data_IF_595172706878
#
_entry.id   IF_595172706878
#
_cell.length_a   1.000
_cell.length_b   1.000
_cell.length_c   1.000
_cell.angle_alpha   90.00
_cell.angle_beta   90.00
_cell.angle_gamma   90.00
#
_symmetry.space_group_name_H-M   'P 1'
#
loop_
_entity.id
_entity.type
_entity.pdbx_description
1 polymer ?
#
# COMPACT_ATOMS: atom_id res chain seq x y z
N UNK A 1 18.31 -18.49 10.94
CA UNK A 1 17.20 -17.05 10.98
C UNK A 1 17.31 -16.14 10.13
N UNK A 2 16.26 -15.85 8.85
CA UNK A 2 16.32 -14.88 8.01
C UNK A 2 16.24 -13.77 8.41
N UNK A 3 17.17 -12.74 7.24
CA UNK A 3 17.18 -11.35 8.04
C UNK A 3 17.02 -10.59 6.07
N UNK A 4 15.87 -9.49 6.69
CA UNK A 4 15.50 -8.37 5.22
C UNK A 4 15.75 -7.28 5.47
N UNK A 5 16.26 -6.68 4.75
CA UNK A 5 16.84 -5.52 4.06
C UNK A 5 15.80 -4.40 4.42
N UNK A 6 15.45 -3.75 5.40
CA UNK A 6 14.07 -2.83 6.16
C UNK A 6 14.56 -1.51 5.20
N UNK A 7 13.51 -0.86 4.60
CA UNK A 7 13.36 0.45 4.18
C UNK A 7 12.34 1.59 5.19
N UNK A 8 12.85 2.62 5.23
CA UNK A 8 11.62 3.20 6.30
C UNK A 8 11.09 4.60 4.56
N UNK A 9 11.23 4.79 3.53
CA UNK A 9 11.18 4.81 2.51
C UNK A 9 11.39 4.78 0.97
N UNK A 10 10.39 4.71 -0.03
CA UNK A 10 10.81 4.65 -0.97
C UNK A 10 10.16 5.52 -2.02
N UNK A 11 10.74 6.10 -3.45
CA UNK A 11 10.60 6.93 -4.08
C UNK A 11 9.85 6.38 -5.27
N UNK A 12 8.45 6.73 -5.94
CA UNK A 12 8.05 6.18 -7.10
C UNK A 12 8.08 7.56 -8.53
N UNK A 13 8.25 6.80 -9.45
CA UNK A 13 8.22 7.89 -10.31
C UNK A 13 6.70 7.76 -10.71
N UNK A 14 6.01 8.78 -11.23
CA UNK A 14 4.75 9.29 -11.45
C UNK A 14 4.14 9.17 -13.23
N UNK A 15 3.75 8.72 -13.88
CA UNK A 15 3.47 9.01 -15.04
C UNK A 15 3.33 10.45 -15.59
N UNK A 16 3.98 11.21 -16.75
CA UNK A 16 3.88 12.21 -17.12
C UNK A 16 2.44 12.67 -17.13
N UNK A 17 1.68 13.31 -16.54
CA UNK A 17 0.45 14.21 -17.21
C UNK A 17 0.83 15.12 -17.73
N UNK A 18 0.76 15.56 -18.64
CA UNK A 18 1.10 16.94 -19.84
C UNK A 18 -0.02 17.82 -19.16
N UNK A 19 -1.50 17.89 -18.84
CA UNK A 19 -2.64 18.62 -18.07
C UNK A 19 -2.36 18.89 -16.88
N UNK A 20 -1.32 18.50 -16.26
CA UNK A 20 -0.83 19.31 -14.97
C UNK A 20 0.37 19.57 -15.01
N UNK A 21 1.40 18.93 -15.51
CA UNK A 21 2.81 19.56 -16.28
C UNK A 21 3.05 18.90 -16.89
N UNK A 22 4.21 19.29 -17.39
CA UNK A 22 5.25 18.06 -18.10
C UNK A 22 6.91 17.81 -17.65
N UNK A 23 6.54 17.87 -16.06
CA UNK A 23 7.78 17.32 -15.06
C UNK A 23 7.75 16.09 -14.87
N UNK A 24 8.45 15.38 -14.58
CA UNK A 24 9.04 14.35 -13.74
C UNK A 24 8.49 14.31 -12.52
N UNK A 25 7.29 13.76 -11.62
CA UNK A 25 6.58 13.85 -10.61
C UNK A 25 7.18 12.82 -9.36
N UNK A 26 8.14 12.75 -8.59
CA UNK A 26 8.19 12.01 -7.80
C UNK A 26 7.40 11.93 -6.89
N UNK A 27 6.84 10.99 -6.42
CA UNK A 27 5.85 10.82 -5.02
C UNK A 27 6.87 9.62 -4.22
N UNK A 28 6.82 9.43 -2.53
CA UNK A 28 7.25 8.87 -1.56
C UNK A 28 6.29 8.56 -0.96
N UNK A 29 6.62 6.76 -0.58
CA UNK A 29 5.97 6.02 0.50
C UNK A 29 6.81 5.98 1.56
N UNK A 30 5.96 6.01 2.43
CA UNK A 30 7.17 5.84 4.11
C UNK A 30 6.51 4.29 5.01
N UNK A 31 7.28 3.91 5.64
CA UNK A 31 7.10 2.63 6.49
C UNK A 31 8.08 2.87 7.61
N UNK A 32 7.69 4.03 8.96
CA UNK A 32 8.55 3.96 9.40
C UNK A 32 8.32 3.60 10.68
N UNK A 33 8.52 2.53 11.52
CA UNK A 33 8.09 1.99 12.96
C UNK A 33 8.35 3.41 13.94
N UNK A 34 7.71 3.15 15.44
CA UNK A 34 8.69 4.15 16.05
C UNK A 34 9.95 3.61 16.50
N UNK A 35 10.66 4.34 16.78
CA UNK A 35 12.11 4.09 16.87
C UNK A 35 12.33 4.98 18.42
N UNK A 36 12.31 4.64 19.48
CA UNK A 36 13.00 5.20 20.63
C UNK A 36 14.59 5.74 20.02
N UNK A 37 14.75 6.63 21.35
CA UNK A 37 16.43 7.51 21.34
C UNK A 37 17.30 6.17 21.67
N UNK A 38 18.14 5.90 20.89
CA UNK A 38 19.24 5.14 21.22
C UNK A 38 20.58 6.00 20.50
N UNK A 39 20.92 6.44 21.96
CA UNK A 39 22.49 7.28 22.72
C UNK A 39 22.22 8.34 21.78
N UNK A 40 22.68 9.22 20.53
CA UNK A 40 22.74 10.75 19.98
C UNK A 40 21.64 10.24 19.29
N UNK A 41 21.35 9.10 18.69
CA UNK A 41 19.90 9.09 17.59
C UNK A 41 18.99 9.36 18.38
N UNK A 42 17.97 10.91 17.48
CA UNK A 42 16.98 11.38 18.04
C UNK A 42 15.96 10.28 18.03
N UNK A 43 14.53 10.19 18.48
CA UNK A 43 13.76 9.49 18.66
C UNK A 43 12.75 9.96 17.14
N UNK A 44 12.47 8.62 16.53
CA UNK A 44 11.82 8.81 15.12
C UNK A 44 9.91 7.97 15.70
N UNK A 45 9.17 9.16 15.35
CA UNK A 45 7.73 8.83 15.26
C UNK A 45 7.48 8.12 14.20
N UNK A 46 6.32 7.23 14.99
CA UNK A 46 5.97 6.05 13.71
C UNK A 46 5.09 6.76 12.74
N UNK A 47 5.09 6.60 11.53
CA UNK A 47 4.50 7.06 9.87
C UNK A 47 4.41 5.65 8.94
N UNK A 48 3.29 5.25 8.82
CA UNK A 48 3.13 4.03 7.74
C UNK A 48 1.82 4.68 6.80
N UNK A 49 2.44 5.46 5.31
CA UNK A 49 1.49 6.03 4.82
C UNK A 49 0.41 5.46 4.19
N UNK A 50 -0.47 5.93 3.41
CA UNK A 50 -1.78 4.63 2.84
C UNK A 50 -1.48 5.10 1.79
N UNK A 51 -2.04 4.04 0.72
CA UNK A 51 -2.05 3.96 -0.98
C UNK A 51 -3.94 3.48 -1.09
N UNK A 52 -3.94 3.69 -2.29
CA UNK A 52 -4.87 2.74 -3.23
C UNK A 52 -4.07 1.89 -3.83
N UNK A 53 -4.40 0.19 -4.00
CA UNK A 53 -3.73 -0.68 -4.87
C UNK A 53 -4.72 -1.07 -5.14
N UNK A 54 -4.05 -1.79 -6.67
CA UNK A 54 -5.13 -2.73 -7.42
C UNK A 54 -5.03 -3.66 -7.20
N UNK A 55 -6.44 -4.13 -6.45
CA UNK A 55 -6.65 -5.63 -5.97
C UNK A 55 -7.35 -6.87 -6.98
N UNK A 56 -7.88 -5.53 -8.14
CA UNK A 56 -8.92 -6.28 -9.27
C UNK A 56 -8.54 -5.57 -10.36
N UNK A 57 -7.18 -5.83 -11.23
CA UNK A 57 -6.83 -5.30 -12.58
C UNK A 57 -8.38 -4.94 -13.70
N UNK A 58 -8.46 -5.91 -13.83
CA UNK A 58 -9.65 -6.05 -14.56
C UNK A 58 -11.13 -5.05 -14.30
N UNK A 59 -11.45 -4.90 -13.12
CA UNK A 59 -12.38 -3.91 -12.72
C UNK A 59 -11.73 -2.48 -12.51
N UNK A 60 -10.66 -2.37 -12.73
CA UNK A 60 -9.88 -1.23 -12.41
C UNK A 60 -9.90 -0.69 -13.77
N UNK A 61 -9.53 -1.66 -14.86
CA UNK A 61 -9.14 -0.98 -16.45
C UNK A 61 -10.90 -0.92 -17.17
N UNK A 62 -11.41 -1.58 -16.58
CA UNK A 62 -13.28 -1.54 -17.22
C UNK A 62 -13.97 -0.48 -16.90
N UNK A 63 -13.85 -0.06 -15.00
CA UNK A 63 -14.91 1.00 -14.61
C UNK A 63 -14.27 2.16 -14.32
N UNK A 64 -13.01 1.81 -13.79
CA UNK A 64 -12.07 2.77 -13.40
C UNK A 64 -12.42 4.25 -12.41
N UNK A 65 -11.75 4.97 -12.01
CA UNK A 65 -12.68 5.72 -10.42
C UNK A 65 -11.23 4.75 -9.61
N UNK A 66 -12.66 4.65 -8.24
CA UNK A 66 -12.19 3.22 -7.33
C UNK A 66 -12.23 1.96 -7.94
N UNK A 67 -13.09 1.52 -8.68
CA UNK A 67 -13.13 0.02 -9.55
C UNK A 67 -11.97 -0.90 -8.91
N UNK A 68 -11.98 -2.17 -8.57
CA UNK A 68 -10.74 -2.82 -8.77
C UNK A 68 -9.55 -1.92 -7.86
N UNK A 69 -10.07 -0.66 -6.93
CA UNK A 69 -8.85 -0.36 -6.14
C UNK A 69 -9.23 -0.96 -4.59
N UNK A 70 -8.06 -0.71 -3.62
CA UNK A 70 -8.01 -1.54 -2.07
C UNK A 70 -7.36 0.07 -1.48
N UNK A 71 -8.02 0.42 -0.25
CA UNK A 71 -7.18 1.05 0.47
C UNK A 71 -6.46 0.09 1.33
N UNK A 72 -4.44 0.39 1.38
CA UNK A 72 -3.83 -0.35 2.63
C UNK A 72 -3.27 0.74 3.26
N UNK A 73 -2.75 0.29 4.36
CA UNK A 73 -1.56 0.58 5.05
C UNK A 73 -0.46 0.73 4.75
N UNK A 74 0.64 1.14 4.69
CA UNK A 74 1.82 0.75 4.60
C UNK A 74 2.76 0.35 5.07
N UNK A 75 3.16 -1.11 6.05
CA UNK A 75 3.36 -1.10 7.31
C UNK A 75 5.18 -1.80 7.26
N UNK A 76 5.88 -2.16 6.05
CA UNK A 76 7.00 -2.76 6.09
C UNK A 76 7.08 -2.54 4.41
N UNK A 77 8.68 -2.04 4.20
CA UNK A 77 9.08 -2.29 2.96
C UNK A 77 10.61 -2.79 3.07
N UNK A 78 10.76 -3.65 1.80
CA UNK A 78 11.58 -4.44 2.34
C UNK A 78 12.07 -5.23 1.09
N UNK A 79 13.71 -5.40 1.04
CA UNK A 79 13.81 -6.73 -0.10
C UNK A 79 13.72 -7.86 -0.17
N UNK A 80 13.20 -8.99 -0.65
CA UNK A 80 13.23 -10.16 -0.05
C UNK A 80 14.71 -10.33 -0.42
N UNK A 81 15.44 -11.62 0.44
CA UNK A 81 16.31 -12.47 0.56
C UNK A 81 16.41 -13.36 -0.57
N UNK A 82 17.36 -13.51 -1.19
CA UNK A 82 17.76 -14.34 -2.69
C UNK A 82 18.03 -15.98 -2.37
N UNK A 83 17.63 -16.40 -1.12
CA UNK A 83 16.96 -17.66 -0.71
C UNK A 83 15.88 -17.85 -0.95
N UNK A 84 14.93 -17.14 -0.55
CA UNK A 84 13.35 -17.28 -0.84
C UNK A 84 12.70 -16.62 -2.36
N UNK A 85 13.94 -15.96 -3.25
CA UNK A 85 13.19 -15.77 -4.20
C UNK A 85 13.98 -14.75 -4.98
N UNK A 86 13.80 -14.75 -6.22
CA UNK A 86 14.67 -13.10 -6.68
C UNK A 86 13.45 -12.45 -7.06
N UNK A 87 13.42 -10.89 -6.52
CA UNK A 87 12.63 -9.77 -7.16
C UNK A 87 13.61 -8.45 -7.25
N UNK A 88 13.35 -7.89 -8.43
CA UNK A 88 14.66 -6.98 -8.71
C UNK A 88 14.06 -5.73 -8.08
N UNK A 89 12.67 -5.63 -7.21
CA UNK A 89 11.77 -4.47 -6.60
C UNK A 89 12.00 -5.17 -5.36
N UNK A 90 11.80 -3.56 -4.11
CA UNK A 90 11.62 -3.74 -3.03
C UNK A 90 9.92 -3.68 -3.20
N UNK A 91 9.97 -5.00 -2.03
CA UNK A 91 8.51 -5.59 -1.76
C UNK A 91 7.91 -4.63 -0.82
N UNK A 92 6.41 -4.46 -0.77
CA UNK A 92 5.81 -3.71 0.94
C UNK A 92 4.92 -5.03 0.97
N UNK A 93 4.88 -5.09 2.59
CA UNK A 93 3.84 -5.58 3.14
C UNK A 93 2.84 -4.57 3.96
N UNK A 94 1.64 -4.68 3.35
CA UNK A 94 0.81 -3.82 3.61
C UNK A 94 -0.80 -4.33 4.95
N UNK A 95 -1.00 -3.60 5.54
CA UNK A 95 -2.39 -3.85 6.40
C UNK A 95 -3.61 -3.37 5.46
N UNK A 96 -4.35 -4.57 5.27
CA UNK A 96 -5.72 -4.02 4.15
C UNK A 96 -6.53 -3.25 5.12
N UNK A 97 -7.38 -2.39 4.65
CA UNK A 97 -8.71 -1.89 4.97
C UNK A 97 -9.81 -2.53 4.42
N UNK A 98 -10.67 -2.78 4.69
CA UNK A 98 -12.30 -3.32 4.33
C UNK A 98 -12.10 -1.92 2.49
N UNK A 99 -12.73 -3.15 1.92
CA UNK A 99 -12.66 -2.26 0.40
C UNK A 99 -14.32 -1.18 0.62
N UNK A 100 -13.43 -0.08 -0.33
CA UNK A 100 -14.59 0.96 -0.41
C UNK A 100 -16.05 0.52 -0.64
N UNK A 101 -16.37 1.37 0.17
CA UNK A 101 -18.03 1.14 -0.05
C UNK A 101 -18.61 2.13 -0.62
N UNK A 102 -20.26 2.32 -1.52
CA UNK A 102 -20.41 3.67 -1.61
C UNK A 102 -20.50 4.79 -0.50
N UNK A 103 -20.23 6.22 -1.54
CA UNK A 103 -19.87 7.15 -0.27
C UNK A 103 -20.89 7.03 0.39
N UNK A 104 -20.24 7.77 1.80
CA UNK A 104 -21.45 8.37 3.13
C UNK A 104 -22.52 9.49 2.34
N UNK A 105 -23.89 9.37 2.52
CA UNK A 105 -24.60 10.11 1.84
C UNK A 105 -24.43 11.62 2.51
N UNK A 106 -23.95 11.78 3.79
CA UNK A 106 -23.64 13.08 4.31
C UNK A 106 -22.43 13.65 4.01
N UNK A 107 -21.68 13.04 3.82
CA UNK A 107 -20.23 13.51 4.12
C UNK A 107 -19.64 13.53 2.51
N UNK A 108 -20.07 12.30 1.32
CA UNK A 108 -19.96 11.95 -0.31
C UNK A 108 -18.32 11.63 -0.12
N UNK A 109 -17.53 11.24 1.64
CA UNK A 109 -16.63 10.31 1.60
C UNK A 109 -16.60 8.72 1.09
N UNK A 110 -15.80 7.98 0.93
CA UNK A 110 -15.94 6.59 1.30
C UNK A 110 -15.10 5.94 2.48
N UNK A 111 -16.04 6.07 3.59
CA UNK A 111 -15.28 5.59 5.01
C UNK A 111 -15.08 4.17 4.94
N UNK A 112 -13.96 3.61 5.46
CA UNK A 112 -13.38 2.52 5.46
C UNK A 112 -12.70 2.31 7.11
N UNK A 113 -12.58 1.04 7.64
CA UNK A 113 -11.92 0.93 8.56
C UNK A 113 -10.96 -0.36 8.51
N UNK A 114 -9.95 -0.86 9.32
CA UNK A 114 -8.97 -2.19 8.87
C UNK A 114 -9.75 -2.99 8.80
N UNK A 115 -9.27 -4.42 7.82
CA UNK A 115 -9.78 -5.11 7.86
C UNK A 115 -8.96 -6.52 9.19
N UNK A 116 -10.06 -6.38 9.89
CA UNK A 116 -10.30 -7.74 10.80
C UNK A 116 -9.90 -9.08 10.64
N UNK A 117 -10.19 -8.74 8.89
CA UNK A 117 -9.41 -10.46 7.98
C UNK A 117 -8.85 -10.38 7.55
N UNK A 118 -7.26 -11.23 8.10
CA UNK A 118 -6.39 -11.19 7.39
C UNK A 118 -7.24 -12.47 7.03
N UNK A 119 -5.86 -13.14 5.52
CA UNK A 119 -6.41 -13.59 4.44
C UNK A 119 -6.84 -15.18 4.72
N UNK A 120 -7.93 -15.53 4.88
CA UNK A 120 -8.86 -16.32 5.29
C UNK A 120 -9.54 -16.01 4.17
N UNK A 121 -8.95 -16.75 2.34
CA UNK A 121 -9.20 -17.07 0.83
C UNK A 121 -10.65 -16.76 1.43
N UNK A 122 -11.77 -16.52 0.96
CA UNK A 122 -13.10 -17.05 0.51
C UNK A 122 -12.80 -17.57 -1.10
N UNK A 123 -12.57 -19.04 -1.13
CA UNK A 123 -12.90 -19.62 -1.93
C UNK A 123 -14.33 -20.27 -2.35
N UNK A 124 -15.01 -18.66 -2.97
CA UNK A 124 -16.45 -19.07 -3.40
C UNK A 124 -16.54 -20.01 -4.52
N UNK A 125 -17.11 -21.66 -4.10
CA UNK A 125 -17.23 -22.60 -5.03
C UNK A 125 -18.85 -21.65 -5.70
N UNK A 126 -18.50 -21.68 -7.39
CA UNK A 126 -19.80 -21.32 -7.56
C UNK A 126 -19.86 -22.48 -8.75
N UNK A 127 -20.86 -23.40 -8.49
CA UNK A 127 -21.20 -24.11 -8.95
C UNK A 127 -22.59 -23.60 -9.36
N UNK A 128 -23.06 -23.78 -10.66
CA UNK A 128 -23.96 -24.16 -11.61
C UNK A 128 -24.00 -24.47 -12.97
#
# INVERSE_FOLDING_TARGET
>A
YDHFDLYSRISLLLPLRAHVSNSKRLTHVRATPVQPRRGTRKPVAQRFDTALIIEDKIQFESEGGFAGLRPAQIRVIFRLPQHLGHCPHPLVYVQWFRPLRGPDPTTGFHITSHSTRNHRSRVRHHQR
#
